data_IF_234780123747
#
_entry.id   IF_234780123747
#
_cell.length_a   1.000
_cell.length_b   1.000
_cell.length_c   1.000
_cell.angle_alpha   90.00
_cell.angle_beta   90.00
_cell.angle_gamma   90.00
#
_symmetry.space_group_name_H-M   'P 1'
#
loop_
_entity.id
_entity.type
_entity.pdbx_description
1 polymer ?
#
# COMPACT_ATOMS: atom_id res chain seq x y z
N UNK A 1 -14.97 5.40 9.35
CA UNK A 1 -14.23 4.02 9.42
C UNK A 1 -14.89 2.97 8.92
N UNK A 2 -15.97 2.45 9.11
CA UNK A 2 -16.65 1.33 8.56
C UNK A 2 -17.15 1.48 7.19
N UNK A 3 -17.71 2.52 6.58
CA UNK A 3 -17.74 2.77 5.14
C UNK A 3 -16.54 2.03 4.40
N UNK A 4 -15.61 2.90 4.93
CA UNK A 4 -14.91 2.71 3.84
C UNK A 4 -13.98 1.17 4.20
N UNK A 5 -13.82 0.75 5.26
CA UNK A 5 -13.61 -0.39 4.81
C UNK A 5 -14.12 -1.66 4.04
N UNK A 6 -15.36 -1.50 4.10
CA UNK A 6 -16.68 -1.88 3.54
C UNK A 6 -16.39 -1.87 1.93
N UNK A 7 -16.24 -0.52 1.57
CA UNK A 7 -15.92 -0.10 -0.11
C UNK A 7 -14.68 -0.80 -0.32
N UNK A 8 -13.63 -1.23 0.38
CA UNK A 8 -12.30 -1.39 0.02
C UNK A 8 -12.16 -3.00 -0.65
N UNK A 9 -12.79 -3.60 0.72
CA UNK A 9 -13.22 -5.23 0.71
C UNK A 9 -14.27 -5.38 -0.57
N UNK A 10 -15.44 -4.67 -0.89
CA UNK A 10 -16.17 -4.67 -2.50
C UNK A 10 -15.08 -4.65 -3.21
N UNK A 11 -14.32 -3.65 -3.04
CA UNK A 11 -13.95 -3.08 -4.61
C UNK A 11 -13.21 -4.39 -4.73
N UNK A 12 -12.39 -4.78 -4.25
CA UNK A 12 -11.32 -5.77 -3.92
C UNK A 12 -11.91 -7.48 -3.81
N UNK A 13 -12.88 -7.58 -3.50
CA UNK A 13 -13.47 -8.96 -4.32
C UNK A 13 -14.22 -8.79 -5.18
N UNK A 14 -14.60 -7.54 -5.84
CA UNK A 14 -15.66 -7.37 -7.03
C UNK A 14 -14.59 -7.52 -8.07
N UNK A 15 -13.17 -7.19 -8.08
CA UNK A 15 -12.14 -7.22 -8.85
C UNK A 15 -12.14 -8.55 -9.41
N UNK A 16 -11.91 -9.74 -8.79
CA UNK A 16 -11.91 -11.13 -9.03
C UNK A 16 -12.72 -11.30 -9.93
N UNK A 17 -14.32 -11.13 -10.10
CA UNK A 17 -15.35 -11.73 -11.04
C UNK A 17 -15.21 -11.01 -11.86
N UNK A 18 -14.61 -9.90 -12.18
CA UNK A 18 -14.67 -8.76 -13.16
C UNK A 18 -13.55 -9.22 -14.18
N UNK A 19 -12.75 -9.98 -13.29
CA UNK A 19 -11.94 -10.40 -14.14
C UNK A 19 -11.20 -11.78 -15.00
N UNK A 20 -12.57 -12.11 -14.15
CA UNK A 20 -12.93 -13.73 -14.90
C UNK A 20 -13.89 -13.23 -16.12
N UNK A 21 -14.83 -12.71 -15.85
CA UNK A 21 -15.69 -12.53 -17.08
C UNK A 21 -15.10 -11.64 -17.61
N UNK A 22 -13.87 -11.12 -18.25
CA UNK A 22 -13.28 -9.91 -19.06
C UNK A 22 -12.02 -11.46 -19.81
N UNK A 23 -11.75 -12.19 -19.12
CA UNK A 23 -11.06 -13.57 -19.63
C UNK A 23 -11.68 -14.79 -20.51
N UNK A 24 -13.00 -14.27 -19.92
CA UNK A 24 -14.13 -15.37 -20.85
C UNK A 24 -14.64 -14.84 -22.05
N UNK A 25 -14.26 -13.89 -22.01
CA UNK A 25 -14.88 -12.65 -23.07
C UNK A 25 -14.17 -12.65 -23.99
N UNK A 26 -12.85 -13.28 -24.06
CA UNK A 26 -11.80 -13.25 -25.25
C UNK A 26 -11.24 -11.61 -25.34
N UNK A 27 -11.66 -10.71 -24.25
CA UNK A 27 -11.49 -8.97 -24.56
C UNK A 27 -10.26 -9.01 -23.42
N UNK A 28 -8.98 -9.95 -23.56
CA UNK A 28 -7.70 -9.93 -22.67
C UNK A 28 -6.96 -8.50 -22.71
N UNK A 29 -7.20 -7.78 -24.01
CA UNK A 29 -6.25 -6.37 -23.78
C UNK A 29 -7.43 -5.14 -23.62
N UNK A 30 -8.13 -5.33 -23.27
CA UNK A 30 -9.15 -4.56 -22.52
C UNK A 30 -8.54 -4.62 -20.71
N UNK A 31 -8.67 -5.90 -20.38
CA UNK A 31 -8.02 -6.38 -19.33
C UNK A 31 -6.66 -5.74 -18.78
N UNK A 32 -5.79 -6.16 -20.06
CA UNK A 32 -4.65 -5.65 -20.24
C UNK A 32 -4.23 -4.02 -19.73
N UNK A 33 -4.81 -3.43 -19.96
CA UNK A 33 -5.44 -1.89 -20.20
C UNK A 33 -5.76 -1.63 -18.57
N UNK A 34 -6.53 -2.00 -18.60
CA UNK A 34 -6.92 -2.03 -16.85
C UNK A 34 -6.29 -2.55 -15.56
N UNK A 35 -5.43 -3.63 -16.41
CA UNK A 35 -4.17 -3.87 -15.15
C UNK A 35 -2.98 -2.81 -15.40
N UNK A 36 -2.60 -2.77 -16.21
CA UNK A 36 -1.38 -1.49 -16.65
C UNK A 36 -1.51 -0.32 -16.16
N UNK A 37 -3.05 -0.11 -15.70
CA UNK A 37 -3.69 1.39 -15.33
C UNK A 37 -3.54 1.07 -13.96
N UNK A 38 -3.97 -0.22 -13.40
CA UNK A 38 -4.61 0.51 -12.02
C UNK A 38 -3.31 -1.17 -11.26
N UNK A 39 -3.47 -2.49 -11.46
CA UNK A 39 -2.51 -3.05 -10.78
C UNK A 39 -1.60 -3.82 -10.87
N UNK A 40 -0.97 -3.26 -12.10
CA UNK A 40 0.91 -3.23 -13.22
C UNK A 40 1.31 -3.29 -11.78
N UNK A 41 2.38 -3.91 -11.62
CA UNK A 41 3.37 -4.09 -10.96
C UNK A 41 4.61 -3.15 -11.85
N UNK A 42 4.93 -2.41 -11.45
CA UNK A 42 6.06 -1.20 -12.37
C UNK A 42 7.76 -1.91 -11.73
N UNK A 43 7.68 -2.85 -11.15
CA UNK A 43 8.95 -3.33 -10.89
C UNK A 43 9.23 -4.40 -11.67
N UNK A 44 8.20 -4.73 -12.28
CA UNK A 44 8.75 -5.94 -13.06
C UNK A 44 9.36 -5.98 -14.97
N UNK A 45 9.69 -6.24 -15.07
CA UNK A 45 11.25 -6.47 -16.59
C UNK A 45 9.69 -6.71 -17.24
N UNK A 46 9.27 -5.45 -18.16
CA UNK A 46 8.04 -5.82 -19.43
C UNK A 46 7.07 -4.39 -19.04
N UNK A 47 7.15 -3.86 -17.77
CA UNK A 47 5.65 -3.12 -17.43
C UNK A 47 5.84 -1.34 -17.66
N UNK A 48 6.92 -0.82 -18.27
CA UNK A 48 7.25 0.48 -18.08
C UNK A 48 6.73 1.54 -18.09
N UNK A 49 6.05 1.06 -19.14
CA UNK A 49 4.11 2.05 -19.95
C UNK A 49 3.35 1.78 -18.91
N UNK A 50 3.31 1.13 -17.74
CA UNK A 50 2.10 1.34 -16.79
C UNK A 50 2.38 2.04 -15.88
N UNK A 51 1.03 2.69 -15.87
CA UNK A 51 1.08 3.58 -14.52
C UNK A 51 0.98 3.09 -13.06
N UNK A 52 0.31 2.01 -13.25
CA UNK A 52 0.60 1.27 -11.74
C UNK A 52 0.30 2.00 -10.49
N UNK A 53 -1.00 3.19 -10.43
CA UNK A 53 -1.58 3.67 -9.82
C UNK A 53 -1.43 3.56 -8.11
N UNK A 54 -1.86 2.05 -8.13
CA UNK A 54 -2.30 1.22 -6.71
C UNK A 54 -1.07 0.88 -5.97
N UNK A 55 -0.23 0.49 -7.28
CA UNK A 55 1.23 0.15 -6.51
C UNK A 55 1.77 1.65 -6.02
N UNK A 56 2.36 2.68 -6.80
CA UNK A 56 2.64 3.64 -6.45
C UNK A 56 2.15 4.44 -5.10
N UNK A 57 1.50 4.32 -5.07
CA UNK A 57 0.48 4.83 -3.67
C UNK A 57 0.57 3.58 -2.50
N UNK A 58 0.40 2.48 -2.91
CA UNK A 58 0.84 1.57 -1.66
C UNK A 58 2.15 2.05 -1.30
N UNK A 59 3.20 1.58 -2.45
CA UNK A 59 4.51 1.99 -2.08
C UNK A 59 5.15 3.43 -1.41
N UNK A 60 4.36 4.13 -1.63
CA UNK A 60 4.99 5.87 -1.38
C UNK A 60 4.21 5.41 0.39
N UNK A 61 2.93 5.11 0.30
CA UNK A 61 2.32 4.69 1.62
C UNK A 61 3.35 4.10 2.21
N UNK A 62 4.13 2.37 2.15
CA UNK A 62 4.96 1.66 3.08
C UNK A 62 6.30 2.66 3.24
N UNK A 63 6.68 3.28 2.56
CA UNK A 63 7.81 4.25 2.41
C UNK A 63 7.86 5.35 3.32
N UNK A 64 5.90 6.10 3.50
CA UNK A 64 6.31 6.94 4.43
C UNK A 64 6.01 6.45 5.98
N UNK A 65 5.77 5.48 6.33
CA UNK A 65 5.37 4.96 7.56
C UNK A 65 6.43 4.62 8.01
N UNK A 66 7.56 3.91 6.76
CA UNK A 66 8.66 3.89 7.35
C UNK A 66 9.42 5.12 7.54
N UNK A 67 9.53 6.34 7.54
CA UNK A 67 10.46 7.00 7.30
C UNK A 67 9.69 7.84 8.82
N UNK A 68 8.73 8.01 9.65
CA UNK A 68 8.05 8.32 10.87
C UNK A 68 8.68 7.60 11.70
N UNK A 69 9.03 5.96 11.55
CA UNK A 69 9.77 4.97 12.54
C UNK A 69 10.84 5.79 13.08
N UNK A 70 11.88 6.41 12.52
CA UNK A 70 13.18 7.26 12.98
C UNK A 70 12.84 8.12 13.83
N UNK A 71 12.08 8.94 13.61
CA UNK A 71 11.78 10.14 14.77
C UNK A 71 10.87 9.58 16.16
N UNK A 72 10.44 8.51 16.00
CA UNK A 72 9.51 7.89 17.00
C UNK A 72 10.33 7.01 17.95
N UNK A 73 11.25 6.29 17.43
CA UNK A 73 12.05 5.69 17.63
C UNK A 73 13.36 6.02 18.82
N UNK A 74 13.68 7.57 17.87
CA UNK A 74 15.02 8.57 18.52
C UNK A 74 13.82 9.02 20.12
N UNK A 75 12.94 9.74 19.89
CA UNK A 75 12.02 10.07 21.06
C UNK A 75 11.67 9.37 21.89
N UNK A 76 11.14 7.92 21.50
CA UNK A 76 11.40 7.22 22.80
C UNK A 76 12.44 6.73 23.73
N UNK A 77 13.52 6.48 22.79
CA UNK A 77 15.05 6.25 23.56
C UNK A 77 15.09 7.55 24.54
N UNK A 78 14.60 8.66 24.03
CA UNK A 78 15.31 10.36 24.62
C UNK A 78 14.39 10.15 25.88
N UNK A 79 13.10 10.15 25.87
CA UNK A 79 11.72 9.69 27.09
C UNK A 79 12.48 8.69 28.47
N UNK A 80 13.01 7.78 27.25
CA UNK A 80 13.41 6.16 28.31
C UNK A 80 14.64 6.49 29.17
N UNK A 81 15.71 7.21 28.55
CA UNK A 81 16.71 7.76 29.28
C UNK A 81 16.51 8.94 30.89
N UNK A 82 15.61 10.04 30.02
CA UNK A 82 14.80 10.72 31.00
C UNK A 82 13.69 10.18 32.09
N UNK A 83 13.28 8.91 31.53
CA UNK A 83 13.04 8.49 32.90
C UNK A 83 13.85 7.78 33.84
N UNK A 84 14.93 6.83 33.33
CA UNK A 84 15.33 6.57 34.09
C UNK A 84 16.44 7.92 35.23
N UNK A 85 16.87 8.39 34.62
CA UNK A 85 17.91 9.62 35.31
C UNK A 85 16.32 10.54 36.09
N UNK A 86 15.08 10.56 36.17
CA UNK A 86 14.43 10.79 37.19
C UNK A 86 14.63 9.93 38.30
N UNK A 87 14.36 8.46 37.94
CA UNK A 87 14.08 7.17 38.70
C UNK A 87 15.95 7.71 39.42
N UNK A 88 16.63 8.18 39.42
CA UNK A 88 18.29 8.35 39.82
C UNK A 88 17.73 8.83 41.33
N UNK A 89 16.93 9.72 41.86
CA UNK A 89 16.66 10.77 43.20
C UNK A 89 16.23 10.47 44.28
N UNK A 90 16.10 8.97 43.96
CA UNK A 90 15.71 8.40 45.62
C UNK A 90 16.97 7.87 45.98
#
# INVERSE_FOLDING_TARGET
MLFAMSAAIIAGLGVIPLREHLNASGNSDSWNVINHLLFADISASGNESAIGLFYIIGQLFVRSLQLVIVPMVFTSIVLAMVRISDGKTF
#
